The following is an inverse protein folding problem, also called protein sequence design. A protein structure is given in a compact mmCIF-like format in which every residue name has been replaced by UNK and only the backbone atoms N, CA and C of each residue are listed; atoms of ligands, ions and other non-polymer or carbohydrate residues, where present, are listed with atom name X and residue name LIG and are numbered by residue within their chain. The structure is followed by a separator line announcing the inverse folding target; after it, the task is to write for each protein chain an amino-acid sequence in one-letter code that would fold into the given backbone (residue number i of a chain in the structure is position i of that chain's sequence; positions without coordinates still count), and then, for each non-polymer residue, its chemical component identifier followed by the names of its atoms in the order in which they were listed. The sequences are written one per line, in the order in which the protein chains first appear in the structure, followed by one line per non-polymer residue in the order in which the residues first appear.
data_IF_094915155025
#
_entry.id   IF_094915155025
#
_cell.length_a   1.000
_cell.length_b   1.000
_cell.length_c   1.000
_cell.angle_alpha   90.00
_cell.angle_beta   90.00
_cell.angle_gamma   90.00
#
_symmetry.space_group_name_H-M   'P 1'
#
loop_
_entity.id
_entity.type
_entity.pdbx_description
1 polymer ?
#
# COMPACT_ATOMS: atom_id res chain seq x y z
N UNK A 1 23.47 -21.85 6.87
CA UNK A 1 23.63 -21.01 5.06
C UNK A 1 23.88 -19.76 5.71
N UNK A 2 25.37 -19.02 5.37
CA UNK A 2 25.32 -17.37 5.84
C UNK A 2 24.54 -16.28 4.69
N UNK A 3 22.98 -15.95 5.59
CA UNK A 3 22.60 -14.80 5.00
C UNK A 3 23.36 -13.83 3.93
N UNK A 4 23.29 -13.71 2.61
CA UNK A 4 24.19 -12.58 2.18
C UNK A 4 23.69 -11.54 2.58
N UNK A 5 24.47 -10.78 3.47
CA UNK A 5 23.74 -9.24 3.72
C UNK A 5 23.51 -8.14 2.59
N UNK A 6 22.30 -7.44 1.79
CA UNK A 6 22.61 -6.61 0.62
C UNK A 6 23.78 -5.33 1.59
N UNK A 7 24.63 -5.31 0.60
CA UNK A 7 25.26 -3.47 0.46
C UNK A 7 25.01 -2.61 0.13
N UNK A 8 25.35 -1.43 0.06
CA UNK A 8 25.28 -0.22 -0.26
C UNK A 8 25.20 -0.56 -2.01
N UNK A 9 25.94 -0.93 -2.51
CA UNK A 9 26.03 -0.86 -4.27
C UNK A 9 24.86 -1.61 -4.69
N UNK A 10 24.50 -2.72 -3.57
CA UNK A 10 23.17 -3.49 -4.35
C UNK A 10 22.14 -2.84 -3.80
N UNK A 11 22.09 -1.97 -2.64
CA UNK A 11 21.01 -1.26 -2.63
C UNK A 11 20.22 -0.35 -3.59
N UNK A 12 21.83 0.80 -3.81
CA UNK A 12 21.53 1.94 -4.99
C UNK A 12 21.33 1.14 -6.45
N UNK A 13 21.38 -0.12 -6.69
CA UNK A 13 20.68 -0.79 -7.51
C UNK A 13 19.55 -1.11 -7.98
N UNK A 14 19.04 -1.54 -6.66
CA UNK A 14 18.11 -1.95 -6.69
C UNK A 14 16.94 -0.55 -6.93
N UNK A 15 17.37 0.42 -5.92
CA UNK A 15 17.01 1.81 -6.28
C UNK A 15 16.98 2.30 -7.58
N UNK A 16 17.59 2.55 -8.12
CA UNK A 16 17.53 2.57 -10.03
C UNK A 16 16.79 1.69 -10.83
N UNK A 17 16.15 0.68 -10.18
CA UNK A 17 15.59 -0.34 -10.48
C UNK A 17 13.84 -0.18 -10.49
N UNK A 18 14.02 1.08 -9.25
CA UNK A 18 12.54 1.36 -8.92
C UNK A 18 12.20 0.40 -7.67
N UNK A 19 12.64 -0.32 -7.26
CA UNK A 19 12.87 -1.21 -5.73
C UNK A 19 13.63 -0.48 -4.67
N UNK A 20 12.34 -0.28 -3.69
CA UNK A 20 13.06 0.50 -2.53
C UNK A 20 12.69 -1.02 -1.56
N UNK A 21 13.70 -1.04 -0.49
CA UNK A 21 13.74 -2.08 0.64
C UNK A 21 14.02 -0.95 1.62
N UNK A 22 13.11 -1.40 2.70
CA UNK A 22 13.14 -1.05 4.02
C UNK A 22 13.61 -2.14 4.64
N UNK A 23 14.66 -2.61 5.51
CA UNK A 23 15.40 -3.29 5.83
C UNK A 23 14.84 -3.80 7.20
N UNK A 24 14.51 -2.60 7.84
CA UNK A 24 13.88 -3.17 9.59
C UNK A 24 12.47 -2.05 10.11
N UNK A 25 11.84 -3.12 9.63
CA UNK A 25 10.34 -2.67 9.59
C UNK A 25 10.49 -3.54 11.03
N UNK A 26 9.21 -3.02 11.93
CA UNK A 26 8.60 -4.10 13.50
C UNK A 26 8.00 -5.56 12.76
N UNK A 27 7.86 -5.71 11.24
CA UNK A 27 7.74 -7.15 10.84
C UNK A 27 8.32 -7.88 9.93
N UNK A 28 9.57 -7.36 9.98
CA UNK A 28 10.80 -8.09 8.91
C UNK A 28 10.65 -7.02 7.79
N UNK A 29 11.36 -6.94 7.02
CA UNK A 29 11.87 -6.54 5.92
C UNK A 29 10.68 -6.04 5.03
N UNK A 30 10.59 -5.11 4.21
CA UNK A 30 9.70 -4.23 3.48
C UNK A 30 10.64 -4.37 2.16
N UNK A 31 9.63 -4.27 1.20
CA UNK A 31 9.97 -3.87 -0.18
C UNK A 31 9.02 -3.55 -1.05
N UNK A 32 9.10 -2.53 -1.73
CA UNK A 32 8.30 -1.29 -2.55
C UNK A 32 8.72 -1.71 -3.85
N UNK A 33 7.96 -2.14 -5.00
CA UNK A 33 8.59 -2.23 -6.35
C UNK A 33 7.40 -2.12 -7.33
N UNK A 34 7.63 -1.92 -8.56
CA UNK A 34 6.95 -2.17 -9.52
C UNK A 34 6.31 -3.60 -10.08
N UNK A 35 5.20 -3.94 -10.51
CA UNK A 35 5.18 -4.83 -11.65
C UNK A 35 3.74 -4.45 -12.73
N UNK A 36 4.00 -5.22 -13.81
CA UNK A 36 3.29 -4.84 -14.83
C UNK A 36 1.80 -4.81 -14.09
N UNK A 37 0.60 -4.31 -14.99
CA UNK A 37 -1.26 -4.64 -14.50
C UNK A 37 -1.26 -5.53 -15.35
N UNK A 38 -0.65 -6.19 -16.79
CA UNK A 38 -1.04 -6.49 -17.64
C UNK A 38 -1.63 -6.06 -18.91
N UNK A 39 -1.80 -4.40 -19.02
CA UNK A 39 -2.47 -3.97 -19.72
C UNK A 39 -1.72 -2.82 -20.48
N UNK A 40 -0.60 -2.98 -20.13
CA UNK A 40 0.77 -1.58 -20.21
C UNK A 40 0.40 -0.71 -19.30
N UNK A 41 -0.06 -1.02 -18.33
CA UNK A 41 0.72 -0.13 -17.07
C UNK A 41 1.45 -0.25 -16.07
N UNK A 42 1.69 0.16 -15.14
CA UNK A 42 2.30 -0.36 -13.76
C UNK A 42 1.56 -0.18 -12.60
N UNK A 43 1.89 -0.75 -11.66
CA UNK A 43 1.05 -1.06 -10.14
C UNK A 43 2.84 -0.52 -9.66
N UNK A 44 2.64 -0.39 -8.67
CA UNK A 44 3.97 -0.24 -7.39
C UNK A 44 2.89 -1.23 -6.33
N UNK A 45 3.48 -2.13 -5.70
CA UNK A 45 3.36 -3.05 -4.51
C UNK A 45 4.27 -2.98 -3.87
N UNK A 46 3.38 -3.27 -2.25
CA UNK A 46 3.99 -2.95 -0.94
C UNK A 46 3.90 -4.75 -0.38
N UNK A 47 5.21 -5.31 -0.10
CA UNK A 47 5.38 -6.88 0.45
C UNK A 47 5.99 -6.44 1.15
N UNK A 48 5.60 -7.32 2.23
CA UNK A 48 6.25 -7.90 3.81
C UNK A 48 5.74 -9.09 3.97
N UNK A 49 7.02 -9.92 4.71
CA UNK A 49 6.53 -11.06 4.95
C UNK A 49 5.70 -12.03 4.05
N UNK A 50 6.10 -12.22 2.82
CA UNK A 50 5.18 -13.48 1.93
C UNK A 50 4.36 -12.50 1.28
N UNK A 51 3.32 -12.10 1.61
CA UNK A 51 2.25 -11.59 1.01
C UNK A 51 2.36 -9.99 0.30
N UNK A 52 1.84 -9.62 -0.33
CA UNK A 52 1.52 -8.42 -0.55
C UNK A 52 0.26 -7.41 0.62
N UNK A 53 0.81 -6.70 0.75
CA UNK A 53 0.07 -5.92 1.67
C UNK A 53 -0.58 -4.79 1.32
N UNK A 54 -0.18 -4.02 0.33
CA UNK A 54 -0.63 -2.72 -0.50
C UNK A 54 -0.44 -3.07 -2.19
N UNK A 55 -1.36 -2.06 -2.86
CA UNK A 55 -0.67 -1.98 -3.90
C UNK A 55 -1.46 -0.57 -4.86
N UNK A 56 -0.65 -0.24 -5.62
CA UNK A 56 -1.08 1.07 -6.23
C UNK A 56 -1.12 1.19 -7.51
N UNK A 57 -2.01 1.95 -8.71
CA UNK A 57 -1.98 2.17 -9.84
C UNK A 57 -0.70 3.58 -9.92
N UNK A 58 0.21 3.61 -11.08
CA UNK A 58 1.04 5.06 -10.75
C UNK A 58 0.79 5.75 -11.69
N UNK A 59 -0.45 5.57 -12.82
CA UNK A 59 -1.17 6.54 -13.64
C UNK A 59 -2.27 7.26 -12.86
N UNK A 60 -3.27 7.87 -13.80
CA UNK A 60 -4.39 8.59 -13.46
C UNK A 60 -5.54 7.66 -12.63
N UNK A 61 -5.39 6.21 -12.65
CA UNK A 61 -6.02 5.42 -11.80
C UNK A 61 -5.34 5.06 -10.36
N UNK A 62 -4.44 6.07 -10.09
CA UNK A 62 -4.29 6.00 -8.84
C UNK A 62 -4.98 6.10 -7.64
N UNK A 63 -6.30 6.69 -7.51
CA UNK A 63 -7.24 6.47 -6.84
C UNK A 63 -7.84 5.20 -6.62
N UNK A 64 -7.90 4.18 -7.56
CA UNK A 64 -8.91 2.90 -7.84
C UNK A 64 -8.09 1.70 -6.88
N UNK A 65 -8.58 1.12 -6.77
CA UNK A 65 -8.28 -0.26 -6.22
C UNK A 65 -7.75 -1.29 -7.13
N UNK A 66 -6.42 -1.98 -6.69
CA UNK A 66 -5.51 -3.01 -7.42
C UNK A 66 -6.08 -4.05 -6.69
N UNK A 67 -6.58 -4.25 -5.40
CA UNK A 67 -7.20 -5.55 -4.84
C UNK A 67 -8.47 -5.51 -4.89
N UNK A 68 -8.96 -6.34 -5.43
CA UNK A 68 -10.83 -6.49 -6.02
C UNK A 68 -11.44 -6.56 -4.43
N UNK A 69 -11.02 -7.56 -3.25
CA UNK A 69 -11.19 -7.63 -2.15
C UNK A 69 -11.56 -6.21 -1.31
N UNK A 70 -10.97 -5.33 -1.49
CA UNK A 70 -10.82 -3.73 -0.72
C UNK A 70 -12.15 -3.19 -1.15
N UNK A 71 -13.01 -3.64 -1.90
CA UNK A 71 -14.58 -3.05 -2.89
C UNK A 71 -15.27 -3.58 -1.82
N UNK A 72 -15.06 -4.81 -1.03
CA UNK A 72 -16.25 -5.29 -0.52
C UNK A 72 -16.14 -4.76 0.96
N UNK A 73 -15.46 -3.61 1.41
CA UNK A 73 -15.50 -2.76 2.37
C UNK A 73 -16.77 -1.80 2.49
N UNK A 74 -16.46 -1.04 0.98
CA UNK A 74 -17.98 -0.42 0.84
C UNK A 74 -19.32 -0.92 1.25
N UNK A 75 -19.09 -2.46 1.72
CA UNK A 75 -20.68 -2.95 2.19
C UNK A 75 -20.84 -2.04 3.63
N UNK A 76 -20.03 -1.35 4.33
CA UNK A 76 -20.13 -0.46 5.51
C UNK A 76 -21.31 0.58 5.08
N UNK A 77 -21.95 0.70 3.61
CA UNK A 77 -22.54 2.04 2.90
C UNK A 77 -24.36 1.56 3.04
N UNK A 78 -23.94 0.21 2.95
CA UNK A 78 -25.39 -0.59 2.86
C UNK A 78 -25.62 -0.46 4.57
N UNK A 79 -25.35 -0.48 5.11
CA UNK A 79 -25.72 0.07 6.77
C UNK A 79 -26.42 1.25 6.62
N UNK A 80 -27.97 0.63 7.87
CA UNK A 80 -28.60 1.40 8.06
C UNK A 80 -28.81 3.18 8.52
N UNK A 81 -27.09 3.36 9.25
CA UNK A 81 -26.94 4.33 9.20
C UNK A 81 -25.84 5.49 8.23
N UNK A 82 -26.15 6.46 7.84
CA UNK A 82 -25.08 7.26 7.53
C UNK A 82 -23.57 7.43 7.91
N UNK A 83 -23.18 6.91 7.40
CA UNK A 83 -21.36 7.31 7.85
C UNK A 83 -20.60 8.22 6.79
N UNK A 84 -19.72 8.73 7.93
CA UNK A 84 -18.91 10.40 8.13
C UNK A 84 -17.58 10.10 8.71
N UNK A 85 -17.43 9.02 8.96
CA UNK A 85 -16.09 9.14 9.38
C UNK A 85 -15.44 7.64 10.16
N UNK A 86 -14.53 7.46 9.33
CA UNK A 86 -13.99 6.02 9.30
C UNK A 86 -12.23 6.02 10.01
N UNK A 87 -12.44 5.02 10.56
CA UNK A 87 -10.81 4.77 11.09
C UNK A 87 -10.41 3.20 10.82
N UNK A 88 -9.75 3.26 9.89
CA UNK A 88 -8.94 2.04 9.12
C UNK A 88 -7.52 2.11 9.92
N UNK A 89 -7.95 0.35 10.40
CA UNK A 89 -6.53 -0.09 11.08
C UNK A 89 -5.20 -1.28 10.52
N UNK A 90 -4.21 -0.86 10.21
CA UNK A 90 -3.37 -1.64 9.14
C UNK A 90 -3.70 -1.08 7.85
N UNK A 91 -3.40 0.26 7.89
CA UNK A 91 -3.67 0.71 6.37
C UNK A 91 -2.38 0.97 5.39
N UNK A 92 -1.05 0.28 5.89
CA UNK A 92 -0.20 -0.22 4.63
C UNK A 92 -0.68 0.28 3.39
N UNK A 93 0.78 1.10 2.99
CA UNK A 93 0.14 1.84 1.50
C UNK A 93 -0.90 2.41 1.28
N UNK A 94 -1.82 2.47 2.41
CA UNK A 94 -3.10 3.74 2.19
C UNK A 94 -3.91 3.18 0.83
N UNK A 95 -3.72 2.41 0.56
CA UNK A 95 -4.83 1.63 -0.77
C UNK A 95 -6.41 2.07 -0.27
N UNK A 96 -6.85 1.37 0.50
CA UNK A 96 -8.58 1.84 0.89
C UNK A 96 -9.06 3.34 1.10
N UNK A 97 -7.93 3.80 2.26
CA UNK A 97 -8.09 5.18 2.68
C UNK A 97 -8.58 6.02 1.77
N UNK A 98 -7.24 5.98 0.69
CA UNK A 98 -7.24 6.95 -0.48
C UNK A 98 -8.38 6.64 -1.47
N UNK A 99 -8.66 6.04 -2.07
CA UNK A 99 -9.62 5.19 -2.71
C UNK A 99 -11.32 5.74 -1.65
N UNK A 100 -11.51 5.85 -0.72
CA UNK A 100 -12.57 6.01 0.11
C UNK A 100 -13.07 7.29 0.05
N UNK A 101 -12.02 8.47 0.33
CA UNK A 101 -11.90 9.97 0.21
C UNK A 101 -11.78 10.22 -1.06
N UNK A 102 -11.58 9.60 -2.36
CA UNK A 102 -11.63 9.93 -3.73
C UNK A 102 -13.13 9.79 -4.28
N UNK A 103 -14.06 8.58 -3.88
CA UNK A 103 -15.22 8.65 -4.42
C UNK A 103 -16.28 8.58 -3.56
N UNK A 104 -15.82 8.86 -1.83
CA UNK A 104 -16.48 9.15 -0.71
C UNK A 104 -16.59 10.64 -0.13
N UNK A 105 -16.23 12.03 -0.75
CA UNK A 105 -15.86 13.23 -0.08
C UNK A 105 -16.80 13.96 0.62
N UNK A 106 -17.53 13.51 0.85
CA UNK A 106 -18.33 13.57 2.49
C UNK A 106 -17.80 12.69 3.52
N UNK A 107 -17.01 11.87 3.27
CA UNK A 107 -16.30 10.76 4.38
C UNK A 107 -15.06 11.84 5.32
N UNK A 108 -14.93 11.28 6.48
CA UNK A 108 -13.19 11.25 6.30
C UNK A 108 -12.87 10.14 6.79
N UNK A 109 -11.90 9.65 6.97
CA UNK A 109 -11.09 8.86 7.37
C UNK A 109 -9.34 8.95 7.90
N UNK A 110 -9.56 8.50 8.62
CA UNK A 110 -8.15 8.20 9.71
C UNK A 110 -7.69 6.94 9.28
N UNK A 111 -6.01 6.87 9.06
CA UNK A 111 -5.88 5.39 8.70
C UNK A 111 -4.30 4.89 10.02
N UNK A 112 -4.46 4.66 10.20
CA UNK A 112 -3.72 4.19 11.10
C UNK A 112 -3.02 2.63 11.16
N UNK A 113 -1.32 3.03 10.82
CA UNK A 113 -0.07 1.93 10.78
C UNK A 113 0.82 1.74 11.92
N UNK A 114 0.92 0.82 12.36
CA UNK A 114 1.66 0.71 13.20
C UNK A 114 2.76 0.76 13.51
N UNK A 115 3.59 0.26 12.25
CA UNK A 115 4.87 0.69 11.48
C UNK A 115 4.98 2.12 11.26
N UNK A 116 5.78 3.07 11.88
CA UNK A 116 6.20 3.99 11.41
C UNK A 116 6.79 4.44 9.84
N UNK A 117 7.87 3.33 9.71
CA UNK A 117 8.21 3.29 8.33
C UNK A 117 7.05 3.18 7.55
N UNK A 118 6.71 1.82 7.16
CA UNK A 118 5.26 1.65 6.62
C UNK A 118 4.48 2.67 6.08
N UNK A 119 4.20 3.13 7.65
CA UNK A 119 3.79 4.53 7.33
C UNK A 119 4.17 5.57 6.63
N UNK A 120 5.37 5.86 6.36
CA UNK A 120 6.01 6.71 5.84
C UNK A 120 5.90 6.40 4.18
N UNK A 121 6.12 5.10 3.92
CA UNK A 121 6.21 4.43 2.68
C UNK A 121 4.84 4.72 1.68
N UNK A 122 3.82 5.36 2.55
CA UNK A 122 2.43 5.43 1.63
C UNK A 122 2.70 6.38 0.86
N UNK A 123 3.61 7.79 0.16
CA UNK A 123 3.61 8.57 -0.18
C UNK A 123 3.83 8.54 -1.69
#
# INVERSE_FOLDING_TARGET
MSEKQLTAHDMELLTCAGIYVEPQTLNGPALVFPISDGEGGEIRVLWQGGAYESATYTDSRKNQLVFPYLELYDLLFEAACPVHSVLMLGAGGCSYPRYLVAHHPEVSCDALEIDPKIADSSS
#
